data_IF_296366140011
#
_entry.id   IF_296366140011
#
_cell.length_a   1.000
_cell.length_b   1.000
_cell.length_c   1.000
_cell.angle_alpha   90.00
_cell.angle_beta   90.00
_cell.angle_gamma   90.00
#
_symmetry.space_group_name_H-M   'P 1'
#
loop_
_entity.id
_entity.type
_entity.pdbx_description
1 polymer ?
#
# COMPACT_ATOMS: atom_id res chain seq x y z
N UNK A 1 46.10 -20.54 60.56
CA UNK A 1 46.81 -20.57 59.28
C UNK A 1 45.93 -20.84 58.04
N UNK A 2 45.95 -19.28 57.71
CA UNK A 2 45.75 -19.67 55.49
C UNK A 2 44.57 -19.81 55.69
N UNK A 3 44.03 -18.65 55.21
CA UNK A 3 42.83 -18.22 53.70
C UNK A 3 42.46 -19.30 53.42
N UNK A 4 40.98 -19.12 53.39
CA UNK A 4 39.56 -18.99 52.34
C UNK A 4 39.02 -18.03 51.80
N UNK A 5 39.70 -18.07 50.59
CA UNK A 5 39.29 -16.67 49.39
C UNK A 5 38.05 -17.12 49.31
N UNK A 6 37.29 -15.46 49.32
CA UNK A 6 36.25 -15.06 48.70
C UNK A 6 36.19 -15.19 47.10
N UNK A 7 35.47 -15.72 46.16
CA UNK A 7 35.55 -16.20 44.84
C UNK A 7 33.78 -15.27 44.51
N UNK A 8 34.12 -14.30 44.44
CA UNK A 8 33.71 -13.01 43.86
C UNK A 8 32.77 -13.77 42.47
N UNK A 9 31.69 -14.33 42.07
CA UNK A 9 31.03 -14.85 41.06
C UNK A 9 30.82 -13.46 40.03
N UNK A 10 31.50 -13.38 39.77
CA UNK A 10 31.33 -12.14 38.35
C UNK A 10 30.46 -13.41 37.52
N UNK A 11 28.99 -13.12 36.99
CA UNK A 11 28.56 -13.19 35.81
C UNK A 11 29.07 -12.47 34.60
N UNK A 12 29.60 -12.84 33.71
CA UNK A 12 29.69 -12.34 32.52
C UNK A 12 28.47 -12.93 31.64
N UNK A 13 28.07 -11.31 31.06
CA UNK A 13 26.58 -11.55 30.17
C UNK A 13 26.67 -12.43 29.30
N UNK A 14 25.65 -12.81 28.90
CA UNK A 14 25.99 -14.42 27.44
C UNK A 14 25.87 -13.57 26.42
N UNK A 15 27.02 -13.69 25.15
CA UNK A 15 27.22 -13.07 24.01
C UNK A 15 25.52 -13.03 23.59
N UNK A 16 25.36 -12.52 22.89
CA UNK A 16 24.09 -11.75 22.35
C UNK A 16 24.48 -12.22 20.62
N UNK A 17 24.19 -13.54 20.79
CA UNK A 17 24.57 -14.45 19.40
C UNK A 17 23.59 -13.66 18.12
N UNK A 18 22.56 -12.90 18.54
CA UNK A 18 22.04 -12.58 16.98
C UNK A 18 21.71 -11.37 17.48
N UNK A 19 22.35 -10.18 16.87
CA UNK A 19 21.36 -8.96 16.70
C UNK A 19 20.40 -8.42 15.90
N UNK A 20 19.13 -8.67 16.02
CA UNK A 20 18.07 -8.39 15.43
C UNK A 20 17.81 -7.01 15.26
N UNK A 21 17.77 -6.16 14.28
CA UNK A 21 17.52 -4.52 13.92
C UNK A 21 16.59 -4.77 13.37
N UNK A 22 15.13 -4.62 14.53
CA UNK A 22 13.88 -4.16 14.49
C UNK A 22 13.44 -3.23 13.23
N UNK A 23 14.41 -2.29 13.50
CA UNK A 23 14.08 -1.41 12.39
C UNK A 23 14.15 -1.87 10.60
N UNK A 24 14.65 -2.58 10.78
CA UNK A 24 15.08 -3.45 9.26
C UNK A 24 13.97 -4.78 9.05
N UNK A 25 13.87 -5.49 10.17
CA UNK A 25 12.44 -5.99 10.02
C UNK A 25 11.14 -5.42 9.80
N UNK A 26 10.71 -3.99 10.43
CA UNK A 26 9.26 -3.64 9.96
C UNK A 26 9.76 -3.21 8.62
N UNK A 27 10.67 -2.74 8.04
CA UNK A 27 10.85 -2.05 6.28
C UNK A 27 10.70 -3.16 5.68
N UNK A 28 11.43 -4.06 5.69
CA UNK A 28 10.64 -5.73 5.27
C UNK A 28 9.66 -6.18 5.33
N UNK A 29 9.13 -5.85 6.05
CA UNK A 29 7.46 -6.20 6.45
C UNK A 29 6.72 -5.18 5.74
N UNK A 30 7.25 -4.09 5.93
CA UNK A 30 5.95 -3.22 5.13
C UNK A 30 6.14 -3.26 3.44
N UNK A 31 7.08 -3.36 2.78
CA UNK A 31 7.92 -3.76 1.75
C UNK A 31 6.65 -5.30 0.90
N UNK A 32 6.72 -5.77 2.27
CA UNK A 32 5.97 -7.62 1.73
C UNK A 32 4.85 -6.91 1.77
N UNK A 33 3.92 -6.38 2.48
CA UNK A 33 2.59 -5.96 2.77
C UNK A 33 2.36 -5.41 1.30
N UNK A 34 3.53 -4.21 1.01
CA UNK A 34 3.11 -3.65 -0.21
C UNK A 34 3.04 -4.02 -1.56
N UNK A 35 3.79 -4.77 -1.26
CA UNK A 35 3.98 -5.89 -2.49
C UNK A 35 2.63 -6.24 -2.65
N UNK A 36 2.69 -7.14 -1.36
CA UNK A 36 0.87 -8.34 -1.71
C UNK A 36 -0.29 -7.57 -2.19
N UNK A 37 -0.22 -6.40 -1.66
CA UNK A 37 -1.62 -5.43 -2.17
C UNK A 37 -1.37 -5.15 -3.37
N UNK A 38 -0.07 -4.65 -4.04
CA UNK A 38 0.33 -4.71 -5.61
C UNK A 38 -0.22 -5.25 -6.51
N UNK A 39 0.24 -6.75 -5.81
CA UNK A 39 0.53 -8.13 -6.54
C UNK A 39 -1.27 -8.35 -7.21
N UNK A 40 -1.98 -8.45 -5.57
CA UNK A 40 -3.00 -8.63 -5.68
C UNK A 40 -4.31 -7.56 -6.56
N UNK A 41 -3.84 -6.53 -6.30
CA UNK A 41 -4.96 -5.43 -7.31
C UNK A 41 -4.46 -5.78 -8.41
N UNK A 42 -3.67 -5.90 -8.96
CA UNK A 42 -3.23 -6.10 -10.12
C UNK A 42 -3.35 -7.33 -10.80
N UNK A 43 -3.61 -8.48 -10.03
CA UNK A 43 -4.02 -9.94 -10.25
C UNK A 43 -5.66 -9.58 -10.10
N UNK A 44 -6.27 -9.13 -9.70
CA UNK A 44 -7.81 -8.47 -9.96
C UNK A 44 -8.04 -7.78 -11.21
N UNK A 45 -7.65 -6.93 -11.63
CA UNK A 45 -7.91 -6.28 -12.56
C UNK A 45 -7.33 -6.73 -13.77
N UNK A 46 -6.86 -8.10 -13.66
CA UNK A 46 -6.14 -9.04 -15.03
C UNK A 46 -7.15 -9.93 -14.99
N UNK A 47 -8.04 -10.22 -13.59
CA UNK A 47 -9.21 -11.18 -13.57
C UNK A 47 -10.51 -10.63 -14.36
N UNK A 48 -10.41 -9.53 -14.04
CA UNK A 48 -11.87 -8.48 -14.24
C UNK A 48 -11.67 -8.55 -16.00
N UNK A 49 -10.51 -8.11 -16.47
CA UNK A 49 -10.75 -8.05 -17.84
C UNK A 49 -10.55 -9.05 -18.37
N UNK A 50 -9.87 -10.34 -17.91
CA UNK A 50 -10.35 -11.81 -18.99
C UNK A 50 -12.02 -12.11 -18.79
N UNK A 51 -12.08 -11.71 -17.59
CA UNK A 51 -14.11 -12.14 -17.82
C UNK A 51 -14.97 -11.06 -18.26
N UNK A 52 -14.94 -9.75 -18.80
CA UNK A 52 -14.72 -9.03 -19.46
C UNK A 52 -14.60 -9.30 -20.74
N UNK A 53 -13.75 -10.56 -21.32
CA UNK A 53 -13.20 -11.12 -23.10
C UNK A 53 -13.80 -11.92 -22.92
N UNK A 54 -14.43 -12.95 -21.76
CA UNK A 54 -14.96 -14.11 -22.15
C UNK A 54 -13.49 -14.61 -22.58
N UNK A 55 -12.20 -15.04 -22.10
CA UNK A 55 -11.30 -15.21 -22.22
C UNK A 55 -10.06 -15.03 -21.80
N UNK A 56 -9.26 -15.85 -21.08
CA UNK A 56 -7.90 -15.44 -20.77
C UNK A 56 -7.13 -14.71 -21.86
N UNK A 57 -5.63 -14.49 -21.26
CA UNK A 57 -5.06 -14.03 -22.06
C UNK A 57 -4.22 -14.88 -23.06
N UNK A 58 -4.10 -14.43 -23.85
CA UNK A 58 -3.53 -15.63 -25.15
C UNK A 58 -4.78 -16.98 -25.41
N UNK A 59 -5.59 -17.37 -24.74
CA UNK A 59 -6.29 -18.39 -24.87
C UNK A 59 -7.36 -18.17 -26.52
N UNK A 60 -7.23 -19.25 -27.27
CA UNK A 60 -8.05 -19.18 -27.97
C UNK A 60 -9.44 -19.74 -27.71
N UNK A 61 -10.55 -18.90 -27.50
CA UNK A 61 -12.14 -19.09 -27.08
C UNK A 61 -12.54 -18.27 -28.73
N UNK A 62 -13.90 -19.42 -29.26
CA UNK A 62 -14.73 -18.87 -30.17
C UNK A 62 -15.28 -17.45 -29.53
N UNK A 63 -16.13 -17.63 -28.24
CA UNK A 63 -16.47 -16.59 -27.27
C UNK A 63 -15.94 -15.49 -26.93
N UNK A 64 -14.58 -15.33 -27.61
CA UNK A 64 -13.98 -14.03 -27.13
C UNK A 64 -14.56 -12.98 -27.54
N UNK A 65 -14.83 -11.68 -26.85
CA UNK A 65 -15.52 -10.36 -27.04
C UNK A 65 -14.06 -9.59 -27.71
N UNK A 66 -13.24 -9.49 -26.84
CA UNK A 66 -12.24 -8.72 -27.07
C UNK A 66 -10.63 -9.25 -27.10
N UNK A 67 -9.72 -8.40 -27.07
CA UNK A 67 -8.47 -8.71 -26.98
C UNK A 67 -7.80 -7.71 -26.48
N UNK A 68 -6.67 -7.96 -25.19
CA UNK A 68 -6.02 -7.13 -24.57
C UNK A 68 -4.56 -6.19 -25.47
N UNK A 69 -4.44 -4.74 -25.50
CA UNK A 69 -3.86 -3.58 -25.78
C UNK A 69 -2.78 -3.09 -25.42
N UNK A 70 -1.80 -3.92 -24.49
CA UNK A 70 -1.04 -3.85 -23.13
C UNK A 70 -1.97 -3.36 -21.95
N UNK A 71 -0.73 -2.17 -21.20
CA UNK A 71 -1.42 -1.86 -19.78
C UNK A 71 -1.33 0.00 -19.97
N UNK A 72 -1.38 0.70 -19.04
CA UNK A 72 -1.03 1.71 -18.87
C UNK A 72 -0.55 1.26 -17.31
N UNK A 73 0.02 2.22 -16.33
CA UNK A 73 0.58 2.33 -15.17
C UNK A 73 -0.19 3.24 -14.53
N UNK A 74 -0.43 3.59 -13.61
CA UNK A 74 -1.15 4.68 -12.38
C UNK A 74 -0.63 3.93 -10.71
N UNK A 75 -0.37 5.11 -10.29
CA UNK A 75 -0.28 5.02 -8.66
C UNK A 75 -1.25 5.56 -7.77
N UNK A 76 -1.64 4.77 -7.13
CA UNK A 76 -3.06 4.62 -5.84
C UNK A 76 -2.06 4.54 -4.87
N UNK A 77 -2.43 5.53 -3.62
CA UNK A 77 -2.23 5.58 -2.15
C UNK A 77 -3.15 4.79 -1.40
N UNK A 78 -3.02 3.57 -1.08
CA UNK A 78 -3.09 2.81 -0.23
C UNK A 78 -2.82 2.96 1.71
N UNK A 79 -3.32 2.22 2.30
CA UNK A 79 -2.74 2.07 3.86
C UNK A 79 -1.57 1.90 3.59
N UNK A 80 -1.16 0.64 2.83
CA UNK A 80 0.08 0.10 3.09
C UNK A 80 0.97 0.64 2.25
N UNK A 81 1.11 1.85 1.77
CA UNK A 81 2.04 2.67 0.88
C UNK A 81 1.17 3.20 -0.76
N UNK A 82 1.95 3.69 -1.16
CA UNK A 82 1.84 4.05 -3.03
C UNK A 82 2.36 2.58 -3.75
N UNK A 83 1.02 2.20 -4.46
CA UNK A 83 1.39 1.19 -4.98
C UNK A 83 1.11 1.41 -6.01
N UNK A 84 1.66 0.22 -7.39
CA UNK A 84 1.67 0.89 -8.84
C UNK A 84 0.75 0.09 -9.61
N UNK A 85 -0.52 0.32 -10.19
CA UNK A 85 -1.23 -0.49 -11.10
C UNK A 85 -1.41 -0.78 -12.14
N UNK A 86 -1.25 -1.52 -12.71
CA UNK A 86 -1.05 -2.43 -14.01
C UNK A 86 -2.30 -2.50 -14.82
N UNK A 87 -3.01 -1.36 -15.20
CA UNK A 87 -4.72 -1.36 -15.60
C UNK A 87 -4.45 -1.34 -16.75
N UNK A 88 -5.08 -3.32 -17.59
CA UNK A 88 -5.25 -3.83 -18.46
C UNK A 88 -6.34 -2.38 -19.99
N UNK A 89 -5.39 -2.58 -20.90
CA UNK A 89 -5.87 -1.84 -21.65
C UNK A 89 -6.80 -2.80 -22.82
N UNK A 90 -8.25 -2.75 -23.32
CA UNK A 90 -8.83 -3.66 -24.06
C UNK A 90 -8.51 -3.03 -25.13
N UNK A 91 -9.12 -3.47 -26.38
CA UNK A 91 -8.39 -3.02 -28.31
C UNK A 91 -9.99 -2.38 -28.37
N UNK A 92 -11.06 -2.94 -27.96
CA UNK A 92 -12.73 -2.22 -28.56
C UNK A 92 -13.28 -1.91 -27.59
N UNK A 93 -13.55 -2.25 -26.54
CA UNK A 93 -14.28 -1.86 -25.42
C UNK A 93 -13.44 -1.47 -24.42
N UNK A 94 -14.20 -0.73 -23.22
CA UNK A 94 -13.59 0.29 -22.41
C UNK A 94 -13.43 -0.37 -21.18
N UNK A 95 -12.36 -0.65 -20.92
CA UNK A 95 -11.76 -1.02 -19.72
C UNK A 95 -12.56 -0.37 -18.26
N UNK A 96 -13.67 -0.48 -18.02
CA UNK A 96 -13.76 0.04 -16.42
C UNK A 96 -14.13 -0.88 -15.35
N UNK A 97 -13.49 -0.52 -14.29
CA UNK A 97 -12.91 -1.63 -13.09
C UNK A 97 -14.04 -0.99 -12.00
N UNK A 98 -14.77 -2.42 -11.45
CA UNK A 98 -15.05 -2.47 -9.99
C UNK A 98 -14.46 -2.65 -8.94
N UNK A 99 -13.11 -2.84 -8.95
CA UNK A 99 -12.71 -2.86 -7.99
C UNK A 99 -11.73 -1.47 -7.54
N UNK A 100 -12.00 -0.30 -8.51
CA UNK A 100 -11.18 0.81 -7.93
C UNK A 100 -11.56 1.80 -8.85
N UNK A 101 -12.58 3.01 -8.45
CA UNK A 101 -12.88 4.15 -9.53
C UNK A 101 -11.64 4.44 -10.14
N UNK A 102 -12.21 5.25 -11.20
CA UNK A 102 -11.74 5.98 -12.75
C UNK A 102 -11.23 7.19 -11.92
N UNK A 103 -10.03 7.45 -12.49
CA UNK A 103 -9.42 8.39 -11.84
C UNK A 103 -8.81 8.81 -9.67
N UNK A 104 -9.53 7.78 -9.43
CA UNK A 104 -9.17 7.55 -8.04
C UNK A 104 -7.40 7.73 -7.40
N UNK A 105 -7.16 8.96 -6.76
CA UNK A 105 -6.02 9.01 -6.51
C UNK A 105 -5.68 8.10 -5.18
N UNK A 106 -6.39 7.69 -3.93
CA UNK A 106 -6.82 7.40 -3.01
C UNK A 106 -7.94 6.28 -2.44
N UNK A 107 -7.49 5.44 -1.80
CA UNK A 107 -8.28 4.50 -1.36
C UNK A 107 -8.77 5.23 -0.36
N UNK A 108 -10.44 4.58 -0.35
CA UNK A 108 -11.09 5.46 0.66
C UNK A 108 -10.92 5.02 2.07
N UNK A 109 -10.30 4.10 2.74
CA UNK A 109 -9.95 4.71 4.39
C UNK A 109 -9.02 5.57 4.23
N UNK A 110 -8.34 6.24 3.35
CA UNK A 110 -7.17 6.94 3.34
C UNK A 110 -7.53 8.43 3.60
N UNK A 111 -8.74 8.63 2.82
CA UNK A 111 -9.37 9.65 2.55
C UNK A 111 -10.20 10.03 3.65
N UNK A 112 -10.52 9.17 4.22
CA UNK A 112 -11.50 9.03 5.56
C UNK A 112 -10.86 9.28 7.29
N UNK A 113 -9.40 8.70 6.80
CA UNK A 113 -8.59 8.89 8.32
C UNK A 113 -7.99 10.59 8.11
N UNK A 114 -8.13 10.94 6.69
CA UNK A 114 -7.66 12.89 6.86
C UNK A 114 -8.49 13.74 6.81
N UNK A 115 -9.80 12.82 6.91
CA UNK A 115 -11.11 14.03 7.04
C UNK A 115 -11.20 13.43 9.02
N UNK A 116 -11.31 12.72 9.50
CA UNK A 116 -11.02 12.36 10.79
C UNK A 116 -10.13 13.12 12.02
N UNK A 117 -8.69 12.96 11.26
CA UNK A 117 -7.97 13.92 11.86
C UNK A 117 -8.70 15.42 11.70
N UNK A 118 -9.01 16.04 10.92
CA UNK A 118 -9.29 17.37 10.45
C UNK A 118 -10.45 17.87 11.18
N UNK A 119 -11.44 16.90 11.76
CA UNK A 119 -12.63 16.90 12.39
C UNK A 119 -11.99 16.62 14.13
N UNK A 120 -10.92 15.58 14.00
CA UNK A 120 -10.13 16.01 15.33
C UNK A 120 -9.68 17.60 15.65
N UNK A 121 -9.46 18.35 15.40
CA UNK A 121 -8.67 19.51 15.07
C UNK A 121 -7.40 19.34 14.90
N UNK A 122 -6.54 18.62 14.16
CA UNK A 122 -5.27 18.23 13.16
C UNK A 122 -5.20 19.42 12.31
N UNK A 123 -4.39 20.05 12.22
CA UNK A 123 -4.21 21.41 11.36
C UNK A 123 -3.89 20.81 9.93
N UNK A 124 -4.15 21.43 8.68
CA UNK A 124 -4.23 21.23 7.12
C UNK A 124 -2.80 20.61 6.91
N UNK A 125 -1.66 21.13 7.71
CA UNK A 125 -0.58 21.56 7.62
C UNK A 125 0.25 20.14 8.37
N UNK A 126 -0.37 19.66 9.63
CA UNK A 126 0.02 18.78 10.50
C UNK A 126 -0.35 17.43 10.02
N UNK A 127 -1.63 17.33 9.14
CA UNK A 127 -2.18 15.84 8.22
C UNK A 127 -0.99 16.36 7.53
N UNK A 128 -0.80 17.00 6.55
CA UNK A 128 0.65 16.92 5.45
C UNK A 128 1.65 16.21 5.84
N UNK A 129 1.87 16.89 7.29
CA UNK A 129 3.26 15.82 7.77
C UNK A 129 2.76 14.48 8.68
N UNK A 130 1.97 14.05 8.96
CA UNK A 130 1.14 12.64 9.52
C UNK A 130 1.25 11.83 8.04
N UNK A 131 0.71 12.78 7.00
CA UNK A 131 0.75 11.70 5.88
C UNK A 131 2.06 11.10 5.10
N UNK A 132 2.74 11.73 4.93
CA UNK A 132 4.51 12.11 4.63
C UNK A 132 5.00 10.77 5.93
N UNK A 133 4.82 10.85 6.79
CA UNK A 133 5.54 10.16 7.73
C UNK A 133 5.27 9.00 7.83
N UNK A 134 3.87 8.21 7.40
CA UNK A 134 3.14 7.07 7.54
C UNK A 134 3.23 6.90 6.33
N UNK A 135 2.91 7.66 5.38
CA UNK A 135 2.78 7.20 3.72
C UNK A 135 3.74 6.88 2.87
N UNK A 136 4.50 8.09 3.40
CA UNK A 136 5.69 8.49 2.38
C UNK A 136 5.46 9.61 0.97
N UNK A 137 3.87 9.67 1.00
CA UNK A 137 3.83 10.55 0.25
C UNK A 137 2.94 11.77 0.49
N UNK A 138 3.18 13.15 0.40
CA UNK A 138 2.71 14.23 1.26
C UNK A 138 1.24 14.53 0.69
N UNK A 139 0.20 14.62 1.40
CA UNK A 139 -1.01 15.64 0.74
C UNK A 139 -1.30 16.99 1.12
N UNK A 140 -1.83 17.80 -0.25
CA UNK A 140 -1.25 19.07 0.08
C UNK A 140 -2.36 19.57 0.97
N UNK A 141 -2.50 20.91 1.62
CA UNK A 141 -3.62 21.28 2.30
C UNK A 141 -5.08 21.52 1.78
N UNK A 142 -4.28 22.09 0.47
CA UNK A 142 -5.78 22.46 -0.47
C UNK A 142 -5.97 20.70 -0.93
N UNK A 143 -5.34 20.37 -0.99
CA UNK A 143 -6.06 18.68 -1.29
C UNK A 143 -7.34 18.23 -0.41
N UNK A 144 -6.63 18.47 0.93
CA UNK A 144 -7.56 17.90 2.14
C UNK A 144 -8.76 18.98 2.43
N UNK A 145 -8.61 19.75 2.33
CA UNK A 145 -9.43 21.09 2.22
C UNK A 145 -11.04 20.60 1.64
N UNK A 146 -10.38 20.11 -0.13
CA UNK A 146 -11.30 19.85 -1.30
C UNK A 146 -11.63 18.34 -0.62
N UNK A 147 -11.03 17.67 0.08
CA UNK A 147 -12.20 16.34 0.56
C UNK A 147 -12.98 16.49 1.41
N UNK A 148 -12.31 17.78 2.48
CA UNK A 148 -13.70 17.78 3.54
C UNK A 148 -14.58 18.64 3.07
N UNK A 149 -15.12 19.64 2.40
CA UNK A 149 -16.07 19.92 1.33
C UNK A 149 -17.43 18.99 0.14
N UNK A 150 -16.05 17.71 0.39
CA UNK A 150 -17.19 17.31 -0.01
C UNK A 150 -18.02 16.23 0.63
N UNK A 151 -17.91 16.61 2.25
CA UNK A 151 -19.17 15.85 3.27
C UNK A 151 -19.74 17.00 3.91
N UNK A 152 -19.28 18.31 3.57
CA UNK A 152 -19.98 19.39 4.03
C UNK A 152 -21.21 20.07 2.67
#
# INVERSE_FOLDING_TARGET
>A
MKDTTERTNRTLPAPKIISIDEGEIRNHLNDIVKKSVEDTLNGLLDAEADALCNAARYERSPDRVDTRAGHYTRKLHTKAGEVTLKVPKLRKLTFETSIIERYRRRESSVEEAMIEMYLAGVSLRRVEDITEALWGSSVSPSTISNMNKKIY
#
